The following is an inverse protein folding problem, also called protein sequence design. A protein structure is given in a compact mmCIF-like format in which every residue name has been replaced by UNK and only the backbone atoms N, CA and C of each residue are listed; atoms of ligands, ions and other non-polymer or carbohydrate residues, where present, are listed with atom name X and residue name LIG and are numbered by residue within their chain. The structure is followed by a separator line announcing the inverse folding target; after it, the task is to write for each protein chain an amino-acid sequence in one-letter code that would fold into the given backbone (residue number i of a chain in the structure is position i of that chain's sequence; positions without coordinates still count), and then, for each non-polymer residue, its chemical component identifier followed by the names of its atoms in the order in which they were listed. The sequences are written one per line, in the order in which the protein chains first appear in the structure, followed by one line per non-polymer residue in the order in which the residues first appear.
data_IF_660370840711
#
_entry.id   IF_660370840711
#
_cell.length_a   1.000
_cell.length_b   1.000
_cell.length_c   1.000
_cell.angle_alpha   90.00
_cell.angle_beta   90.00
_cell.angle_gamma   90.00
#
_symmetry.space_group_name_H-M   'P 1'
#
loop_
_entity.id
_entity.type
_entity.pdbx_description
1 polymer ?
#
# COMPACT_ATOMS: atom_id res chain seq x y z
N UNK A 1 -6.28 5.53 9.55
CA UNK A 1 -6.91 6.22 8.86
C UNK A 1 -8.51 5.39 7.93
N UNK A 2 -8.99 6.09 7.89
CA UNK A 2 -10.69 5.69 7.58
C UNK A 2 -10.90 6.20 6.46
N UNK A 3 -10.78 5.30 4.90
CA UNK A 3 -10.64 6.73 3.67
C UNK A 3 -12.56 6.15 3.09
N UNK A 4 -12.84 7.85 3.44
CA UNK A 4 -14.07 7.90 2.63
C UNK A 4 -14.43 6.92 1.58
N UNK A 5 -16.27 6.01 1.64
CA UNK A 5 -16.54 5.44 0.51
C UNK A 5 -16.14 6.10 -0.97
N UNK A 6 -16.10 7.58 -1.15
CA UNK A 6 -16.31 7.79 -2.13
C UNK A 6 -14.86 8.16 -2.57
N UNK A 7 -13.58 8.30 -1.99
CA UNK A 7 -12.30 7.99 -2.29
C UNK A 7 -12.02 6.98 -2.59
N UNK A 8 -12.65 5.89 -2.46
CA UNK A 8 -12.03 4.41 -2.44
C UNK A 8 -12.56 4.22 -4.30
N UNK A 9 -13.81 4.80 -4.22
CA UNK A 9 -14.56 4.39 -5.86
C UNK A 9 -13.63 5.35 -6.76
N UNK A 10 -12.43 6.40 -6.64
CA UNK A 10 -12.19 7.57 -7.39
C UNK A 10 -10.62 7.11 -7.47
N UNK A 11 -9.79 5.94 -6.62
CA UNK A 11 -8.75 5.50 -6.66
C UNK A 11 -8.60 4.26 -8.22
N UNK A 12 -8.10 4.71 -9.12
CA UNK A 12 -7.85 3.87 -10.07
C UNK A 12 -7.07 2.41 -9.43
N UNK A 13 -7.69 1.44 -9.93
CA UNK A 13 -7.23 -0.14 -9.12
C UNK A 13 -7.72 -1.22 -9.31
N UNK A 14 -7.32 -2.38 -8.77
CA UNK A 14 -8.48 -3.52 -8.31
C UNK A 14 -8.62 -4.07 -6.87
N UNK A 15 -9.36 -4.00 -6.32
CA UNK A 15 -9.90 -4.60 -5.11
C UNK A 15 -9.25 -6.33 -5.02
N UNK A 16 -8.80 -6.52 -3.51
CA UNK A 16 -8.49 -7.91 -3.67
C UNK A 16 -8.79 -7.98 -2.03
N UNK A 17 -9.30 -8.92 -1.71
CA UNK A 17 -9.89 -9.50 -0.03
C UNK A 17 -8.82 -10.48 0.51
N UNK A 18 -8.82 -10.76 1.69
CA UNK A 18 -8.55 -11.90 2.35
C UNK A 18 -9.41 -12.34 3.63
N UNK A 19 -10.21 -13.92 2.85
CA UNK A 19 -11.20 -13.54 4.43
C UNK A 19 -12.43 -12.90 4.69
N UNK A 20 -12.69 -11.54 3.73
CA UNK A 20 -13.27 -10.58 4.45
C UNK A 20 -13.39 -9.84 5.18
N UNK A 21 -11.71 -10.45 5.63
CA UNK A 21 -11.33 -9.53 7.15
C UNK A 21 -10.46 -8.64 6.55
N UNK A 22 -9.68 -8.81 5.70
CA UNK A 22 -8.81 -7.72 5.31
C UNK A 22 -8.49 -7.96 3.80
N UNK A 23 -8.28 -6.43 3.23
CA UNK A 23 -9.08 -5.76 2.13
C UNK A 23 -7.75 -4.47 1.60
N UNK A 24 -7.57 -4.75 0.06
CA UNK A 24 -6.39 -3.92 -0.18
C UNK A 24 -6.76 -3.32 -1.55
N UNK A 25 -6.10 -2.04 -2.21
CA UNK A 25 -6.33 -1.71 -3.67
C UNK A 25 -5.05 -1.78 -3.87
N UNK A 26 -5.25 -2.43 -5.44
CA UNK A 26 -3.74 -2.41 -5.96
C UNK A 26 -3.83 -1.66 -7.56
N UNK A 27 -3.27 -0.20 -7.54
CA UNK A 27 -3.33 0.12 -8.80
C UNK A 27 -2.22 -0.20 -10.08
N UNK A 28 -2.16 -0.52 -10.89
CA UNK A 28 -1.44 -0.94 -12.04
C UNK A 28 -1.62 -0.31 -13.27
N UNK A 29 -2.08 1.21 -12.92
CA UNK A 29 -1.96 1.60 -14.28
C UNK A 29 -0.46 2.72 -14.34
N UNK A 30 0.43 2.40 -13.16
CA UNK A 30 1.68 3.09 -13.20
C UNK A 30 2.79 1.96 -13.85
N UNK A 31 3.95 2.78 -14.25
CA UNK A 31 5.33 1.94 -14.62
C UNK A 31 5.49 0.99 -13.30
N UNK A 32 5.15 1.25 -12.15
CA UNK A 32 4.82 0.13 -11.02
C UNK A 32 3.90 -0.06 -10.16
N UNK A 33 3.34 -1.87 -10.21
CA UNK A 33 2.21 -1.53 -9.38
C UNK A 33 2.06 -0.92 -8.08
N UNK A 34 1.23 -0.06 -7.46
CA UNK A 34 1.11 0.39 -6.24
C UNK A 34 0.01 -0.07 -4.92
N UNK A 35 0.52 -0.14 -3.87
CA UNK A 35 -0.50 -0.55 -3.27
C UNK A 35 -0.94 1.00 -2.33
N UNK A 36 -2.60 1.57 -2.52
CA UNK A 36 -3.08 2.62 -2.50
C UNK A 36 -3.74 2.33 -1.52
N UNK A 37 -4.46 1.31 -0.79
CA UNK A 37 -5.06 1.27 0.41
C UNK A 37 -4.83 -0.08 0.78
N UNK A 38 -4.82 -0.13 2.23
CA UNK A 38 -4.58 -1.44 3.15
C UNK A 38 -6.00 -0.93 4.07
N UNK A 39 -6.71 -2.03 4.45
CA UNK A 39 -7.63 -2.20 5.76
C UNK A 39 -7.43 -3.67 5.91
N UNK A 40 -7.82 -3.42 7.25
CA UNK A 40 -8.51 -4.58 8.36
C UNK A 40 -9.59 -4.61 9.18
N UNK A 41 -10.60 -5.49 9.25
CA UNK A 41 -11.43 -5.16 9.94
C UNK A 41 -11.24 -5.13 11.49
N UNK A 42 -11.48 -4.30 12.43
CA UNK A 42 -11.46 -3.91 13.77
C UNK A 42 -10.97 -5.54 14.39
N UNK A 43 -12.42 -6.46 14.07
CA UNK A 43 -11.81 -7.82 14.81
C UNK A 43 -11.15 -8.13 14.50
N UNK A 44 -10.48 -8.77 13.30
CA UNK A 44 -9.19 -9.21 12.87
C UNK A 44 -8.34 -8.82 13.15
N UNK A 45 -7.76 -7.67 13.87
CA UNK A 45 -6.72 -7.36 14.34
C UNK A 45 -5.86 -7.57 14.94
N UNK A 46 -4.12 -7.62 14.59
CA UNK A 46 -3.07 -8.54 15.54
C UNK A 46 -3.66 -10.31 14.93
N UNK A 47 -4.09 -10.45 14.44
CA UNK A 47 -4.17 -11.82 13.59
C UNK A 47 -3.20 -12.00 13.01
N UNK A 48 -2.52 -11.24 12.18
CA UNK A 48 -1.17 -11.25 10.94
C UNK A 48 -2.07 -11.03 9.76
N UNK A 49 -3.72 -11.42 9.37
CA UNK A 49 -4.31 -10.86 8.79
C UNK A 49 -3.86 -9.89 7.64
N UNK A 50 -3.23 -8.70 7.94
CA UNK A 50 -2.68 -7.42 7.11
C UNK A 50 -1.20 -7.89 6.39
N UNK A 51 -0.81 -8.79 6.95
CA UNK A 51 0.69 -9.52 6.68
C UNK A 51 0.70 -10.55 6.02
N UNK A 52 -0.44 -11.90 5.74
CA UNK A 52 -0.68 -12.49 4.91
C UNK A 52 -1.01 -11.87 3.61
N UNK A 53 -1.65 -10.93 3.47
CA UNK A 53 -2.44 -10.16 2.20
C UNK A 53 -1.54 -9.72 2.02
N UNK A 54 -0.46 -8.55 2.45
CA UNK A 54 0.78 -8.21 1.79
C UNK A 54 1.69 -8.87 1.00
N UNK A 55 2.08 -10.01 1.67
CA UNK A 55 2.78 -11.27 1.09
C UNK A 55 1.84 -11.97 -0.39
N UNK A 56 0.88 -12.07 -0.25
CA UNK A 56 -0.16 -12.58 -1.48
C UNK A 56 0.01 -11.48 -2.98
N UNK A 57 -0.02 -9.90 -2.08
CA UNK A 57 0.18 -8.96 -3.43
C UNK A 57 1.44 -9.02 -3.55
N UNK A 58 2.71 -9.32 -2.83
CA UNK A 58 3.99 -8.92 -3.22
C UNK A 58 4.45 -10.43 -4.10
N UNK A 59 3.99 -11.32 -3.68
CA UNK A 59 4.07 -12.21 -4.80
C UNK A 59 3.13 -12.03 -6.25
N UNK A 60 1.47 -11.85 -6.14
CA UNK A 60 1.00 -11.12 -7.47
C UNK A 60 1.84 -10.40 -8.30
N UNK A 61 2.25 -9.28 -7.59
CA UNK A 61 2.48 -8.22 -8.00
C UNK A 61 4.27 -7.60 -8.37
N UNK A 62 4.87 -8.34 -8.61
CA UNK A 62 6.79 -7.80 -8.58
C UNK A 62 6.49 -6.72 -9.14
N UNK A 63 7.69 -6.13 -8.17
CA UNK A 63 7.60 -4.71 -7.64
C UNK A 63 6.83 -4.07 -7.12
N UNK A 64 5.57 -4.27 -6.83
CA UNK A 64 4.68 -3.48 -5.62
C UNK A 64 5.21 -2.78 -4.48
N UNK A 65 4.97 -1.38 -4.87
CA UNK A 65 5.45 -0.26 -4.23
C UNK A 65 4.08 0.33 -3.43
N UNK A 66 4.30 1.22 -2.26
CA UNK A 66 3.71 1.82 -1.89
C UNK A 66 4.15 3.87 -2.19
N UNK A 67 3.35 4.23 -3.08
CA UNK A 67 3.18 5.63 -3.59
C UNK A 67 3.33 6.45 -2.15
N UNK A 68 3.35 6.17 -1.02
CA UNK A 68 3.23 7.29 0.33
C UNK A 68 4.39 6.80 1.40
N UNK A 69 4.70 7.74 1.65
CA UNK A 69 5.19 7.21 3.50
C UNK A 69 4.34 6.26 3.78
N UNK A 70 5.05 5.71 4.69
CA UNK A 70 3.78 4.36 5.70
C UNK A 70 4.65 5.04 6.88
N UNK A 71 3.63 5.42 7.63
CA UNK A 71 3.99 5.49 9.32
C UNK A 71 4.91 4.72 9.74
N UNK A 72 6.29 5.03 10.70
CA UNK A 72 7.05 4.09 10.79
C UNK A 72 6.85 3.31 12.00
N UNK A 73 5.41 3.16 12.73
CA UNK A 73 4.80 2.32 13.26
C UNK A 73 4.70 1.02 12.75
N UNK A 74 4.25 0.79 11.04
CA UNK A 74 3.51 0.21 10.66
C UNK A 74 4.73 -0.37 9.51
N UNK A 75 5.93 0.09 9.56
CA UNK A 75 7.20 -0.60 8.80
C UNK A 75 7.41 -1.83 9.18
N UNK A 76 7.55 -2.60 10.46
CA UNK A 76 7.77 -3.69 10.54
C UNK A 76 6.74 -4.90 10.06
N UNK A 77 5.39 -4.24 9.75
CA UNK A 77 4.59 -5.10 9.09
C UNK A 77 4.65 -5.35 7.68
N UNK A 78 5.40 -4.19 7.06
CA UNK A 78 5.82 -4.25 5.55
C UNK A 78 7.13 -4.72 5.39
N UNK A 79 7.98 -4.74 6.24
CA UNK A 79 9.57 -5.42 6.05
C UNK A 79 9.07 -6.73 6.11
N UNK A 80 7.76 -7.72 7.05
CA UNK A 80 7.84 -8.38 7.18
C UNK A 80 7.15 -9.38 6.05
N UNK A 81 6.72 -8.47 5.41
CA UNK A 81 5.94 -9.14 3.98
C UNK A 81 6.73 -9.24 2.72
N UNK A 82 8.07 -8.71 2.83
CA UNK A 82 9.13 -8.69 1.36
C UNK A 82 9.29 -7.33 1.52
N UNK A 83 8.43 -5.95 1.73
CA UNK A 83 8.94 -5.02 1.26
C UNK A 83 10.37 -4.33 1.72
N UNK A 84 10.97 -3.44 0.94
CA UNK A 84 12.02 -2.83 1.65
C UNK A 84 12.18 -1.30 1.41
N UNK A 85 12.71 -0.87 2.43
CA UNK A 85 12.28 1.15 2.57
C UNK A 85 12.90 1.46 1.45
N UNK A 86 12.61 2.31 0.69
CA UNK A 86 13.48 3.27 0.04
C UNK A 86 13.67 4.37 0.32
N UNK A 87 14.90 4.71 0.43
CA UNK A 87 14.89 6.40 0.57
C UNK A 87 14.34 7.44 -0.08
N UNK A 88 13.01 8.24 0.46
CA UNK A 88 12.87 8.94 0.04
C UNK A 88 13.61 9.83 -1.22
N UNK A 89 13.44 9.61 -2.65
CA UNK A 89 13.80 10.89 -3.36
C UNK A 89 13.15 12.00 -3.10
N UNK A 90 13.05 12.78 -2.03
CA UNK A 90 13.20 14.34 -2.71
C UNK A 90 13.82 14.95 -3.67
N UNK A 91 12.87 15.29 -4.85
CA UNK A 91 13.03 15.70 -5.45
C UNK A 91 13.31 17.36 -5.36
N UNK A 92 14.04 17.93 -5.54
CA UNK A 92 14.31 19.76 -5.17
C UNK A 92 13.65 20.33 -6.47
N UNK A 93 12.58 20.86 -6.61
CA UNK A 93 12.73 22.04 -7.33
C UNK A 93 13.06 23.16 -7.75
N UNK A 94 14.06 23.03 -8.83
CA UNK A 94 15.14 24.22 -9.14
C UNK A 94 14.01 25.14 -9.55
N UNK A 95 13.71 25.99 -9.27
CA UNK A 95 12.80 27.31 -10.14
C UNK A 95 14.44 28.56 -10.55
N UNK A 96 14.95 27.73 -11.66
CA UNK A 96 16.02 28.68 -12.39
C UNK A 96 15.18 29.93 -13.34
N UNK A 97 15.00 30.88 -12.72
CA UNK A 97 15.02 31.99 -13.55
C UNK A 97 15.85 31.96 -14.80
N UNK A 98 15.88 32.36 -15.99
CA UNK A 98 16.73 32.72 -16.93
C UNK A 98 16.03 34.04 -16.88
#
# INVERSE_FOLDING_TARGET
MLMAPETAQALPGSGFSLEDQAYAIVATVYAQPQLRALWVAPQARREGRARQLLSLLHERFPGLMTPVAIEQRLAPLFEQSGYRIQPVRQYEMRHSLA
#
